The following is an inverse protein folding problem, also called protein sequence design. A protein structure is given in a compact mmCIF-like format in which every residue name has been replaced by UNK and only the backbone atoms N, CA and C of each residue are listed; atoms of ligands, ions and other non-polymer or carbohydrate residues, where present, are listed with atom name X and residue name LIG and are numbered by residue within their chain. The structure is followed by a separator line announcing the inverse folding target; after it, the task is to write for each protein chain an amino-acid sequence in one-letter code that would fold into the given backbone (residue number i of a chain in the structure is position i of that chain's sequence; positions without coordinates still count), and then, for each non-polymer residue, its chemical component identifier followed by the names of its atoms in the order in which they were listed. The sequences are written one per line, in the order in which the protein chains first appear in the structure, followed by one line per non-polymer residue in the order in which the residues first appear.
data_IF_146137450618
#
_entry.id   IF_146137450618
#
_cell.length_a   1.000
_cell.length_b   1.000
_cell.length_c   1.000
_cell.angle_alpha   90.00
_cell.angle_beta   90.00
_cell.angle_gamma   90.00
#
_symmetry.space_group_name_H-M   'P 1'
#
loop_
_entity.id
_entity.type
_entity.pdbx_description
1 polymer ?
#
# COMPACT_ATOMS: atom_id res chain seq x y z
N UNK A 1 -28.17 -44.06 -9.75
CA UNK A 1 -27.05 -42.69 -9.48
C UNK A 1 -25.48 -42.56 -10.25
N UNK A 2 -25.87 -41.32 -10.38
CA UNK A 2 -24.76 -40.43 -11.48
C UNK A 2 -23.38 -40.50 -11.00
N UNK A 3 -22.31 -41.29 -11.23
CA UNK A 3 -21.44 -41.09 -10.92
C UNK A 3 -20.40 -39.45 -11.41
N UNK A 4 -20.13 -39.05 -10.19
CA UNK A 4 -19.54 -37.47 -9.97
C UNK A 4 -18.43 -37.49 -9.99
N UNK A 5 -17.71 -36.79 -11.09
CA UNK A 5 -16.14 -37.17 -11.98
C UNK A 5 -15.71 -35.59 -11.34
N UNK A 6 -14.58 -35.64 -10.24
CA UNK A 6 -14.35 -34.40 -9.83
C UNK A 6 -12.67 -34.14 -10.92
N UNK A 7 -12.76 -32.86 -11.07
CA UNK A 7 -10.87 -32.79 -11.90
C UNK A 7 -10.59 -31.55 -10.97
N UNK A 8 -8.92 -32.50 -10.50
CA UNK A 8 -7.89 -31.16 -9.21
C UNK A 8 -6.80 -31.34 -9.85
N UNK A 9 -6.44 -29.94 -10.04
CA UNK A 9 -4.79 -29.81 -10.96
C UNK A 9 -3.97 -29.84 -10.03
N UNK A 10 -3.07 -30.82 -10.00
CA UNK A 10 -1.71 -30.56 -9.22
C UNK A 10 -1.44 -31.80 -8.36
N UNK A 11 -0.33 -32.13 -8.66
CA UNK A 11 -0.26 -33.87 -8.23
C UNK A 11 0.77 -33.86 -6.85
N UNK A 12 1.49 -32.66 -6.47
CA UNK A 12 2.19 -32.73 -5.13
C UNK A 12 1.80 -31.47 -3.94
N UNK A 13 0.58 -30.89 -4.31
CA UNK A 13 0.55 -29.36 -4.01
C UNK A 13 -1.08 -29.84 -3.17
N UNK A 14 -1.77 -28.44 -2.92
CA UNK A 14 -2.20 -28.47 -2.71
C UNK A 14 -3.85 -28.94 -3.41
N UNK A 15 -3.97 -29.34 -4.28
CA UNK A 15 -4.43 -29.82 -5.36
C UNK A 15 -5.02 -31.09 -5.05
N UNK A 16 -3.41 -31.75 -5.09
CA UNK A 16 -3.68 -33.12 -4.19
C UNK A 16 -3.95 -33.55 -3.15
N UNK A 17 -4.17 -33.03 -2.00
CA UNK A 17 -5.02 -32.67 -0.89
C UNK A 17 -5.94 -32.76 -1.07
N UNK A 18 -7.00 -32.24 -1.82
CA UNK A 18 -7.90 -31.83 -1.99
C UNK A 18 -8.38 -33.14 -2.75
N UNK A 19 -7.59 -33.87 -3.63
CA UNK A 19 -8.24 -34.68 -4.49
C UNK A 19 -8.72 -36.07 -3.19
N UNK A 20 -7.11 -35.93 -2.11
CA UNK A 20 -7.53 -37.65 -1.44
C UNK A 20 -8.61 -36.67 -0.38
N UNK A 21 -8.74 -36.07 0.11
CA UNK A 21 -9.77 -35.56 0.68
C UNK A 21 -11.60 -36.00 0.43
N UNK A 22 -11.36 -35.18 -0.97
CA UNK A 22 -12.96 -36.05 -1.73
C UNK A 22 -12.79 -37.59 -1.85
N UNK A 23 -11.97 -37.98 -2.53
CA UNK A 23 -12.12 -39.52 -2.61
C UNK A 23 -12.08 -39.97 -1.13
N UNK A 24 -11.79 -39.92 -0.12
CA UNK A 24 -12.00 -40.32 1.40
C UNK A 24 -13.40 -40.22 1.50
N UNK A 25 -13.84 -38.70 1.43
CA UNK A 25 -15.44 -38.33 1.71
C UNK A 25 -16.77 -38.94 0.69
N UNK A 26 -15.81 -39.63 -0.54
CA UNK A 26 -17.25 -40.04 -1.64
C UNK A 26 -16.70 -40.96 -2.26
N UNK A 27 -16.60 -42.56 -1.63
CA UNK A 27 -16.01 -44.21 -2.17
C UNK A 27 -16.77 -44.13 -3.37
N UNK A 28 -18.07 -43.72 -4.10
CA UNK A 28 -18.72 -43.79 -4.86
C UNK A 28 -18.51 -42.93 -6.07
N UNK A 29 -17.67 -41.75 -5.93
CA UNK A 29 -17.13 -40.76 -7.00
C UNK A 29 -16.00 -41.52 -7.44
N UNK A 30 -15.69 -41.08 -8.68
CA UNK A 30 -13.98 -41.06 -9.55
C UNK A 30 -13.27 -39.49 -9.02
N UNK A 31 -12.41 -39.95 -8.89
CA UNK A 31 -11.50 -38.33 -8.64
C UNK A 31 -10.46 -38.15 -9.74
N UNK A 32 -10.38 -37.71 -10.40
CA UNK A 32 -9.36 -37.25 -11.41
C UNK A 32 -8.11 -36.33 -11.49
N UNK A 33 -7.08 -36.74 -10.57
CA UNK A 33 -5.77 -35.73 -10.57
C UNK A 33 -5.01 -35.11 -11.93
N UNK A 34 -5.18 -34.31 -12.24
CA UNK A 34 -4.38 -34.12 -13.98
C UNK A 34 -3.20 -33.28 -13.75
N UNK A 35 -2.21 -33.34 -13.98
CA UNK A 35 -0.72 -32.54 -13.79
C UNK A 35 0.05 -33.41 -14.77
N UNK A 36 1.65 -33.17 -14.92
CA UNK A 36 2.62 -33.23 -15.63
C UNK A 36 3.26 -34.80 -15.05
N UNK A 37 3.40 -35.39 -14.01
CA UNK A 37 3.78 -36.47 -13.69
C UNK A 37 3.03 -37.07 -12.37
N UNK A 38 2.49 -38.34 -12.75
CA UNK A 38 1.94 -38.71 -11.62
C UNK A 38 2.27 -38.88 -10.25
N UNK A 39 1.19 -38.56 -9.45
CA UNK A 39 1.79 -39.07 -8.05
C UNK A 39 2.05 -40.13 -7.77
N UNK A 40 3.74 -40.58 -7.04
CA UNK A 40 4.45 -41.35 -6.25
C UNK A 40 3.49 -42.39 -5.41
N UNK A 41 2.11 -41.93 -4.90
CA UNK A 41 1.65 -42.52 -3.92
C UNK A 41 0.14 -42.02 -3.96
N UNK A 42 -0.84 -43.12 -3.97
CA UNK A 42 -1.92 -42.73 -4.70
C UNK A 42 -3.07 -43.63 -3.38
N UNK A 43 -3.32 -42.93 -2.07
CA UNK A 43 -4.01 -43.73 -1.15
C UNK A 43 -5.40 -44.35 -1.30
N UNK A 44 -6.31 -43.20 -2.38
CA UNK A 44 -7.71 -44.19 -2.65
C UNK A 44 -8.17 -44.62 -3.70
N UNK A 45 -8.31 -46.27 -4.18
CA UNK A 45 -8.10 -46.55 -5.38
C UNK A 45 -9.04 -45.72 -6.16
N UNK A 46 -10.39 -44.83 -5.98
CA UNK A 46 -11.40 -44.57 -6.62
C UNK A 46 -10.94 -43.08 -7.19
N UNK A 47 -8.98 -42.77 -7.06
CA UNK A 47 -8.39 -41.95 -7.54
C UNK A 47 -8.08 -42.06 -8.74
N UNK A 48 -8.06 -41.31 -9.94
CA UNK A 48 -7.11 -41.66 -11.20
C UNK A 48 -6.51 -40.53 -11.84
N UNK A 49 -5.35 -40.85 -12.48
CA UNK A 49 -4.29 -40.11 -12.92
C UNK A 49 -4.80 -39.28 -14.13
N UNK A 50 -4.52 -38.59 -14.50
CA UNK A 50 -4.58 -37.91 -16.23
C UNK A 50 -3.56 -37.60 -16.32
N UNK A 51 -2.60 -37.43 -17.52
CA UNK A 51 -1.57 -36.87 -17.49
C UNK A 51 -2.23 -35.36 -18.44
N UNK A 52 -1.49 -33.76 -18.46
CA UNK A 52 -1.81 -32.81 -18.65
C UNK A 52 -0.26 -32.13 -18.64
N UNK A 53 0.62 -31.92 -19.54
CA UNK A 53 1.28 -30.93 -20.37
C UNK A 53 0.71 -29.72 -20.11
N UNK A 54 0.38 -28.82 -19.02
CA UNK A 54 0.14 -27.17 -18.75
C UNK A 54 1.33 -26.55 -19.01
N UNK A 55 2.23 -26.69 -20.42
CA UNK A 55 3.35 -25.31 -20.53
C UNK A 55 2.57 -25.17 -21.62
N UNK A 56 1.20 -25.41 -22.08
CA UNK A 56 0.70 -24.45 -23.39
C UNK A 56 -0.60 -24.23 -22.95
N UNK A 57 -1.16 -22.54 -23.25
CA UNK A 57 -2.75 -23.21 -23.30
C UNK A 57 -3.77 -23.91 -24.53
N UNK A 58 -3.14 -24.00 -25.28
CA UNK A 58 -3.38 -25.20 -26.60
C UNK A 58 -4.03 -26.26 -26.13
N UNK A 59 -2.97 -27.03 -25.28
CA UNK A 59 -2.67 -28.26 -24.67
C UNK A 59 -4.25 -28.42 -23.04
N UNK A 60 -4.39 -27.45 -22.54
CA UNK A 60 -5.60 -26.88 -21.91
C UNK A 60 -6.83 -27.19 -22.41
N UNK A 61 -6.54 -26.63 -23.60
CA UNK A 61 -7.80 -26.34 -24.46
C UNK A 61 -8.72 -27.94 -24.73
N UNK A 62 -7.43 -28.47 -25.61
CA UNK A 62 -7.59 -29.52 -26.01
C UNK A 62 -8.35 -30.82 -24.96
N UNK A 63 -7.46 -30.66 -23.55
CA UNK A 63 -8.01 -31.19 -22.75
C UNK A 63 -9.69 -31.32 -22.30
N UNK A 64 -9.94 -30.02 -21.74
CA UNK A 64 -11.19 -29.26 -21.57
C UNK A 64 -12.21 -29.70 -22.59
N UNK A 65 -12.03 -29.80 -23.66
CA UNK A 65 -12.80 -30.33 -24.99
C UNK A 65 -12.86 -31.42 -25.07
N UNK A 66 -12.00 -32.29 -24.84
CA UNK A 66 -11.82 -33.67 -24.60
C UNK A 66 -13.15 -33.99 -23.25
N UNK A 67 -12.74 -33.64 -22.21
CA UNK A 67 -13.79 -34.13 -21.29
C UNK A 67 -14.98 -33.20 -21.23
N UNK A 68 -15.26 -32.41 -22.06
CA UNK A 68 -16.81 -31.48 -22.62
C UNK A 68 -17.19 -32.90 -23.29
N UNK A 69 -16.75 -33.36 -24.24
CA UNK A 69 -17.02 -34.52 -25.02
C UNK A 69 -17.88 -35.75 -24.32
N UNK A 70 -16.53 -36.17 -23.19
CA UNK A 70 -17.00 -37.33 -22.64
C UNK A 70 -17.98 -37.35 -21.83
N UNK A 71 -18.91 -36.50 -21.87
CA UNK A 71 -20.41 -36.64 -20.93
C UNK A 71 -21.40 -36.07 -21.59
N UNK A 72 -22.19 -36.66 -22.41
CA UNK A 72 -22.92 -36.05 -23.35
C UNK A 72 -24.44 -35.77 -22.16
N UNK A 73 -24.08 -36.47 -21.15
CA UNK A 73 -26.01 -36.70 -20.25
C UNK A 73 -26.64 -36.04 -19.13
N UNK A 74 -25.86 -34.95 -18.99
CA UNK A 74 -26.21 -34.04 -17.78
C UNK A 74 -26.81 -32.35 -18.46
N UNK A 75 -26.98 -32.21 -19.43
CA UNK A 75 -27.71 -30.55 -19.29
C UNK A 75 -28.75 -30.63 -20.00
N UNK A 76 -30.20 -31.55 -20.25
CA UNK A 76 -30.93 -31.33 -20.84
C UNK A 76 -32.36 -31.35 -19.89
N UNK A 77 -32.01 -31.92 -18.43
CA UNK A 77 -33.47 -32.43 -17.89
C UNK A 77 -33.73 -31.72 -16.25
N UNK A 78 -33.27 -30.53 -16.57
CA UNK A 78 -33.27 -29.19 -15.31
C UNK A 78 -34.03 -27.39 -16.19
N UNK A 79 -34.73 -27.75 -16.74
CA UNK A 79 -34.63 -26.34 -17.53
C UNK A 79 -35.24 -25.50 -16.55
N UNK A 80 -36.30 -25.44 -15.29
CA UNK A 80 -36.72 -24.53 -14.56
C UNK A 80 -36.31 -24.02 -13.32
N UNK A 81 -35.08 -25.22 -12.92
CA UNK A 81 -35.18 -24.57 -11.26
C UNK A 81 -33.22 -23.92 -11.72
N UNK A 82 -32.84 -23.69 -12.66
CA UNK A 82 -31.06 -23.01 -12.84
C UNK A 82 -31.29 -21.97 -12.87
N UNK A 83 -32.57 -20.93 -13.04
CA UNK A 83 -33.00 -19.46 -13.37
C UNK A 83 -32.45 -18.77 -12.01
N UNK A 84 -32.24 -19.26 -10.75
CA UNK A 84 -32.00 -19.09 -10.21
C UNK A 84 -30.91 -18.98 -9.01
N UNK A 85 -30.36 -20.26 -9.45
CA UNK A 85 -29.14 -20.46 -8.83
C UNK A 85 -27.36 -19.95 -9.46
N UNK A 86 -28.14 -19.88 -11.15
CA UNK A 86 -26.83 -19.39 -11.87
C UNK A 86 -26.70 -18.04 -11.79
N UNK A 87 -27.61 -17.12 -11.52
CA UNK A 87 -27.42 -15.77 -11.07
C UNK A 87 -26.73 -15.57 -9.69
N UNK A 88 -26.40 -16.42 -8.96
CA UNK A 88 -25.42 -16.73 -7.35
C UNK A 88 -23.90 -17.13 -7.55
N UNK A 89 -23.57 -18.06 -8.78
CA UNK A 89 -22.41 -18.72 -9.28
C UNK A 89 -22.07 -17.36 -9.84
N UNK A 90 -22.70 -16.99 -11.20
CA UNK A 90 -22.51 -16.03 -12.08
C UNK A 90 -21.24 -14.26 -11.37
N UNK A 91 -22.68 -14.63 -9.98
CA UNK A 91 -22.27 -13.15 -9.51
C UNK A 91 -20.96 -13.46 -8.41
N UNK A 92 -20.54 -14.48 -7.99
CA UNK A 92 -19.31 -14.71 -7.05
C UNK A 92 -18.31 -14.58 -8.04
N UNK A 93 -18.23 -15.49 -9.24
CA UNK A 93 -16.70 -15.51 -9.63
C UNK A 93 -16.24 -14.02 -10.50
N UNK A 94 -16.93 -12.78 -10.59
CA UNK A 94 -16.32 -11.84 -10.80
C UNK A 94 -15.58 -11.03 -9.92
N UNK A 95 -15.87 -11.08 -8.48
CA UNK A 95 -15.72 -10.25 -7.81
C UNK A 95 -14.04 -10.33 -6.84
N UNK A 96 -13.01 -11.17 -7.37
CA UNK A 96 -11.78 -11.75 -7.38
C UNK A 96 -11.36 -10.57 -8.32
N UNK A 97 -11.17 -9.30 -8.25
CA UNK A 97 -10.62 -8.47 -8.88
C UNK A 97 -9.04 -9.37 -8.51
N UNK A 98 -8.10 -9.57 -9.22
CA UNK A 98 -6.44 -9.32 -8.85
C UNK A 98 -6.19 -8.03 -7.92
N UNK A 99 -5.80 -8.42 -6.75
CA UNK A 99 -5.61 -7.05 -5.90
C UNK A 99 -4.65 -6.09 -7.39
N UNK A 100 -5.03 -4.69 -7.54
CA UNK A 100 -4.37 -3.83 -8.07
C UNK A 100 -2.88 -3.84 -7.61
N UNK A 101 -2.18 -4.15 -8.89
CA UNK A 101 -0.73 -3.26 -8.16
C UNK A 101 -0.59 -2.24 -7.96
N UNK A 102 0.17 -2.32 -6.36
CA UNK A 102 -0.11 -0.67 -6.35
C UNK A 102 0.45 0.19 -7.31
N UNK A 103 -0.52 1.56 -7.33
CA UNK A 103 0.05 2.58 -8.26
C UNK A 103 1.75 3.21 -8.33
N UNK A 104 2.51 3.38 -9.20
CA UNK A 104 3.19 4.81 -9.12
C UNK A 104 3.21 5.57 -8.40
N UNK A 105 4.02 5.70 -7.30
CA UNK A 105 4.42 6.65 -6.28
C UNK A 105 4.85 8.38 -7.00
N UNK A 106 4.24 9.31 -6.39
CA UNK A 106 4.78 10.52 -6.47
C UNK A 106 4.53 11.19 -5.38
N UNK A 107 5.42 11.27 -3.97
CA UNK A 107 5.59 11.63 -3.46
C UNK A 107 6.29 13.12 -2.98
N UNK A 108 5.19 13.71 -2.07
CA UNK A 108 6.18 14.92 -1.65
C UNK A 108 5.99 15.02 -0.54
N UNK A 109 7.42 14.40 0.55
CA UNK A 109 7.65 14.77 1.60
C UNK A 109 7.60 16.47 2.03
N UNK A 110 6.72 16.65 2.92
CA UNK A 110 6.56 17.85 4.02
C UNK A 110 6.94 17.82 5.14
N UNK A 111 7.91 18.98 5.57
CA UNK A 111 8.14 19.32 6.64
C UNK A 111 9.17 20.33 7.16
N UNK A 112 9.93 19.84 8.21
CA UNK A 112 10.87 20.56 9.17
C UNK A 112 12.16 19.63 8.48
N UNK A 113 13.58 20.17 9.44
CA UNK A 113 14.78 19.52 9.76
C UNK A 113 14.61 17.49 9.45
N UNK A 114 13.60 17.39 10.45
CA UNK A 114 13.46 15.92 10.02
C UNK A 114 13.05 15.65 8.76
N UNK A 115 12.27 16.30 8.35
CA UNK A 115 11.91 16.08 6.34
C UNK A 115 13.15 15.70 5.94
N UNK A 116 14.03 17.09 5.78
CA UNK A 116 14.85 17.29 5.35
C UNK A 116 16.33 16.08 5.24
N UNK A 117 15.99 15.45 6.59
CA UNK A 117 17.19 14.65 7.01
C UNK A 117 18.19 14.98 7.98
N UNK A 118 18.02 16.34 8.24
CA UNK A 118 19.13 16.40 9.45
C UNK A 118 19.40 15.06 10.50
N UNK A 119 20.77 15.24 11.24
CA UNK A 119 21.51 14.08 11.79
C UNK A 119 21.48 12.86 10.81
N UNK A 120 20.75 12.43 9.79
CA UNK A 120 21.40 11.63 9.30
C UNK A 120 22.54 11.76 8.31
N UNK A 121 23.53 10.02 8.01
CA UNK A 121 24.64 10.28 6.95
C UNK A 121 23.78 10.52 5.77
N UNK A 122 25.05 11.07 5.25
CA UNK A 122 24.62 11.88 3.91
C UNK A 122 23.15 13.09 3.63
N UNK A 123 22.82 13.10 4.34
CA UNK A 123 21.41 14.37 4.41
C UNK A 123 20.29 13.74 3.97
N UNK A 124 19.94 12.41 3.73
CA UNK A 124 18.77 11.91 3.12
C UNK A 124 17.73 11.39 4.20
N UNK A 125 17.55 11.37 5.27
CA UNK A 125 16.38 10.77 6.45
C UNK A 125 15.96 10.15 5.81
N UNK A 126 14.67 9.72 6.00
CA UNK A 126 13.56 8.77 5.93
C UNK A 126 13.38 8.50 4.56
N UNK A 127 14.01 9.59 3.73
CA UNK A 127 13.67 10.04 1.81
C UNK A 127 13.75 8.57 1.08
N UNK A 128 15.41 8.23 1.22
CA UNK A 128 16.45 7.38 1.06
C UNK A 128 15.77 5.66 1.14
N UNK A 129 15.74 5.66 2.50
CA UNK A 129 15.20 4.02 2.87
C UNK A 129 13.47 4.17 2.41
N UNK A 130 13.21 4.63 2.42
CA UNK A 130 11.65 5.18 1.94
C UNK A 130 11.10 4.49 0.73
N UNK A 131 12.43 5.37 -0.03
CA UNK A 131 12.45 5.35 -1.89
C UNK A 131 12.46 3.50 -2.31
N UNK A 132 13.98 3.51 -1.62
CA UNK A 132 14.33 2.10 -2.07
C UNK A 132 13.54 1.43 -1.43
N UNK A 133 12.24 1.12 -0.33
CA UNK A 133 11.42 0.41 -0.02
C UNK A 133 9.92 0.57 -1.21
N UNK A 134 9.53 0.97 -1.27
CA UNK A 134 8.52 1.37 -2.31
C UNK A 134 9.07 1.37 -3.58
N UNK A 135 10.28 1.19 -4.19
CA UNK A 135 11.21 0.55 -5.32
C UNK A 135 10.65 -1.12 -5.16
N UNK A 136 11.01 -1.73 -4.08
CA UNK A 136 10.64 -3.09 -3.52
C UNK A 136 9.43 -3.81 -4.08
N UNK A 137 8.45 -2.79 -3.90
CA UNK A 137 7.17 -3.13 -4.42
C UNK A 137 7.10 -3.16 -5.88
N UNK A 138 8.09 -2.70 -6.52
CA UNK A 138 7.84 -3.52 -7.83
C UNK A 138 7.37 -1.82 -9.21
N UNK A 139 6.89 -1.22 -7.78
CA UNK A 139 6.50 0.45 -9.21
C UNK A 139 7.45 1.55 -9.22
N UNK A 140 7.34 2.53 -9.81
CA UNK A 140 7.95 3.18 -9.70
C UNK A 140 7.77 4.49 -9.08
N UNK A 141 8.79 5.16 -8.48
CA UNK A 141 8.63 6.20 -7.59
C UNK A 141 9.24 7.63 -7.62
N UNK A 142 8.33 8.74 -8.06
CA UNK A 142 9.30 9.86 -7.88
C UNK A 142 8.80 10.96 -6.30
N UNK A 143 10.15 11.10 -6.00
CA UNK A 143 10.16 12.37 -4.70
C UNK A 143 9.60 13.40 -5.69
N UNK A 144 8.91 14.32 -5.06
CA UNK A 144 8.63 16.01 -6.05
C UNK A 144 9.07 17.01 -4.51
N UNK A 145 9.49 17.87 -4.53
CA UNK A 145 9.64 19.45 -3.77
C UNK A 145 10.25 20.30 -4.48
N UNK A 146 10.45 21.43 -3.64
CA UNK A 146 11.21 22.47 -4.70
C UNK A 146 13.07 22.12 -4.21
N UNK A 147 12.97 21.60 -2.95
CA UNK A 147 14.58 21.24 -2.45
C UNK A 147 14.64 20.18 -2.87
N UNK A 148 16.44 20.28 -2.98
CA UNK A 148 16.93 18.68 -3.25
C UNK A 148 18.37 18.64 -2.37
N UNK A 149 18.47 17.79 -1.29
CA UNK A 149 19.38 17.55 -0.44
C UNK A 149 19.96 15.83 -0.56
N UNK A 150 21.31 15.70 0.19
CA UNK A 150 21.44 14.36 -0.04
C UNK A 150 21.73 13.78 -0.68
N UNK A 151 22.85 12.31 -0.84
CA UNK A 151 23.71 11.31 -1.62
C UNK A 151 22.67 10.49 -2.16
N UNK A 152 21.25 11.33 -2.79
CA UNK A 152 20.47 10.00 -3.41
C UNK A 152 19.79 10.54 -4.39
N UNK A 153 19.73 9.37 -5.75
CA UNK A 153 19.23 9.33 -6.37
C UNK A 153 17.71 10.20 -6.40
N UNK A 154 16.78 11.05 -7.10
CA UNK A 154 15.58 11.57 -6.62
C UNK A 154 15.38 12.00 -5.45
N UNK A 155 16.32 12.85 -5.03
CA UNK A 155 16.57 13.65 -3.60
C UNK A 155 15.56 14.78 -3.42
N UNK A 156 14.52 14.68 -4.32
CA UNK A 156 13.19 16.25 -3.86
C UNK A 156 12.89 15.88 -2.63
N UNK A 157 12.62 16.92 -1.82
CA UNK A 157 11.65 17.72 -0.58
C UNK A 157 10.97 18.45 -0.30
N UNK A 158 10.30 19.12 0.62
CA UNK A 158 9.80 20.09 1.06
C UNK A 158 10.28 20.37 2.46
N UNK A 159 11.00 19.64 2.84
CA UNK A 159 11.30 20.00 4.09
C UNK A 159 12.32 21.09 4.75
N UNK A 160 12.31 22.02 5.72
CA UNK A 160 12.81 23.01 6.00
C UNK A 160 13.28 23.00 7.55
N UNK A 161 14.56 22.90 7.49
CA UNK A 161 15.21 22.82 8.90
C UNK A 161 14.70 24.22 9.55
N UNK A 162 14.31 24.43 10.67
CA UNK A 162 14.22 25.29 11.89
C UNK A 162 12.84 26.26 11.53
N UNK A 163 11.91 25.71 10.42
CA UNK A 163 10.59 26.31 10.25
C UNK A 163 9.47 25.40 10.75
N UNK A 164 8.89 26.69 11.18
CA UNK A 164 7.89 26.78 12.50
C UNK A 164 6.04 26.35 10.99
N UNK A 165 5.07 25.41 11.92
CA UNK A 165 4.06 25.85 10.95
C UNK A 165 3.64 26.73 10.05
N UNK A 166 3.75 27.86 10.79
CA UNK A 166 3.60 29.05 10.00
C UNK A 166 4.23 29.38 8.50
N UNK A 167 5.45 28.78 8.48
CA UNK A 167 6.24 29.35 7.74
C UNK A 167 5.84 27.82 6.28
N UNK A 168 5.70 26.95 6.92
CA UNK A 168 5.07 25.56 6.12
C UNK A 168 3.94 25.79 5.32
N UNK A 169 2.72 26.55 6.04
CA UNK A 169 1.73 26.75 5.68
C UNK A 169 2.10 27.79 4.42
N UNK A 170 2.92 28.28 4.12
CA UNK A 170 3.61 28.85 2.70
C UNK A 170 3.94 27.65 1.42
N UNK A 171 4.93 27.08 2.24
CA UNK A 171 5.99 26.24 1.36
C UNK A 171 5.47 25.59 1.03
N UNK A 172 4.27 24.69 1.10
CA UNK A 172 3.59 23.51 0.62
C UNK A 172 2.77 24.02 -0.67
N UNK A 173 2.73 25.27 -0.98
CA UNK A 173 1.87 25.75 -2.39
C UNK A 173 2.35 25.50 -3.58
N UNK A 174 4.22 25.71 -3.75
CA UNK A 174 4.64 25.39 -4.70
C UNK A 174 4.99 23.88 -5.61
N UNK A 175 5.30 22.92 -4.46
CA UNK A 175 5.59 21.48 -4.55
C UNK A 175 4.03 20.98 -4.80
N UNK A 176 2.98 21.47 -4.09
CA UNK A 176 1.93 20.46 -4.32
C UNK A 176 1.43 20.56 -6.23
N UNK A 177 1.78 21.46 -6.67
CA UNK A 177 1.69 21.87 -8.20
C UNK A 177 1.81 20.83 -9.34
N UNK A 178 3.14 20.01 -8.42
CA UNK A 178 3.43 18.64 -8.97
C UNK A 178 2.28 17.59 -9.34
N UNK A 179 1.14 18.01 -8.53
CA UNK A 179 0.40 16.58 -8.27
C UNK A 179 0.77 15.37 -7.68
N UNK A 180 1.25 15.33 -6.70
CA UNK A 180 1.70 14.08 -5.88
C UNK A 180 0.64 13.31 -5.78
N UNK A 181 0.45 11.91 -5.47
CA UNK A 181 -0.50 11.02 -5.36
C UNK A 181 -0.57 11.23 -3.57
N UNK A 182 0.51 10.87 -3.13
CA UNK A 182 0.64 10.87 -1.93
C UNK A 182 1.92 12.09 -1.23
N UNK A 183 0.96 12.77 -0.23
CA UNK A 183 1.81 13.72 0.73
C UNK A 183 2.29 12.92 2.33
N UNK A 184 3.43 12.80 2.30
CA UNK A 184 3.62 12.81 3.60
C UNK A 184 3.89 14.18 4.79
N UNK A 185 3.48 14.05 5.67
CA UNK A 185 3.99 15.43 6.59
C UNK A 185 3.86 14.90 8.00
N UNK A 186 4.95 15.48 8.04
CA UNK A 186 6.20 15.77 10.17
C UNK A 186 6.43 16.94 9.71
N UNK A 187 5.53 17.69 10.87
CA UNK A 187 5.58 19.14 11.17
C UNK A 187 5.00 19.56 12.46
N UNK A 188 5.61 20.48 13.11
CA UNK A 188 5.28 20.91 14.24
C UNK A 188 6.93 21.05 15.02
N UNK A 189 7.51 20.25 14.97
CA UNK A 189 8.80 19.92 15.72
C UNK A 189 9.21 21.11 16.28
N UNK A 190 9.62 22.15 15.50
CA UNK A 190 10.45 23.43 16.19
C UNK A 190 9.28 24.47 16.97
N UNK A 191 7.92 24.53 16.59
CA UNK A 191 6.47 24.89 17.55
C UNK A 191 6.91 24.30 18.67
N UNK A 192 6.72 22.53 18.85
CA UNK A 192 6.76 22.10 20.40
C UNK A 192 8.25 22.45 21.02
N UNK A 193 9.46 22.17 20.40
CA UNK A 193 10.80 22.81 20.83
C UNK A 193 11.62 24.15 21.58
N UNK A 194 10.77 25.06 20.77
CA UNK A 194 10.80 26.58 20.67
C UNK A 194 9.34 27.04 22.10
N UNK A 195 8.52 26.06 22.14
CA UNK A 195 7.14 26.79 22.56
C UNK A 195 7.00 27.61 22.14
N UNK A 196 6.54 28.04 20.58
CA UNK A 196 5.54 29.03 20.32
C UNK A 196 4.76 28.81 19.34
N UNK A 197 3.69 29.35 19.29
CA UNK A 197 2.52 29.48 18.83
C UNK A 197 1.80 27.85 19.12
N UNK A 198 1.58 27.25 20.31
CA UNK A 198 1.31 26.38 20.62
C UNK A 198 -0.21 26.46 20.61
N UNK A 199 -0.97 27.30 20.89
CA UNK A 199 -2.35 27.17 21.04
C UNK A 199 -3.29 27.11 19.56
N UNK A 200 -1.92 27.78 18.43
CA UNK A 200 -2.38 27.46 17.00
C UNK A 200 -2.02 26.70 15.99
N UNK A 201 -1.33 25.82 16.82
CA UNK A 201 -0.30 24.68 16.08
C UNK A 201 -0.88 23.87 15.01
N UNK A 202 -2.22 23.31 15.73
CA UNK A 202 -2.97 22.45 15.71
C UNK A 202 -4.13 22.79 14.19
N UNK A 203 -5.00 24.27 13.97
CA UNK A 203 -5.81 25.13 13.58
C UNK A 203 -4.33 25.31 12.17
N UNK A 204 -3.00 25.77 12.41
CA UNK A 204 -2.23 25.97 11.06
C UNK A 204 -1.99 24.51 10.72
N UNK A 205 -1.82 23.79 11.21
CA UNK A 205 -2.04 22.23 10.54
C UNK A 205 -3.27 21.93 9.47
N UNK A 206 -4.03 22.09 10.67
CA UNK A 206 -5.83 21.53 9.56
C UNK A 206 -5.59 22.49 8.35
N UNK A 207 -5.12 24.28 8.32
CA UNK A 207 -5.19 24.77 7.02
C UNK A 207 -4.25 23.85 6.03
N UNK A 208 -3.32 23.85 6.38
CA UNK A 208 -1.82 23.24 5.14
C UNK A 208 -2.78 21.95 4.75
N UNK A 209 -3.29 20.70 5.26
CA UNK A 209 -4.19 19.70 5.03
C UNK A 209 -5.50 20.16 4.52
N UNK A 210 -5.79 21.34 4.78
CA UNK A 210 -7.57 21.68 3.87
C UNK A 210 -6.82 22.37 2.54
N UNK A 211 -6.23 22.62 3.04
CA UNK A 211 -5.34 23.85 1.44
C UNK A 211 -4.68 22.60 0.42
N UNK A 212 -4.26 21.88 0.74
CA UNK A 212 -3.59 20.24 0.05
C UNK A 212 -5.35 19.87 -0.78
N UNK A 213 -5.89 19.57 0.36
CA UNK A 213 -6.92 18.70 -0.09
C UNK A 213 -7.57 19.60 -1.34
N UNK A 214 -7.60 21.27 -0.95
CA UNK A 214 -8.47 21.63 -1.94
C UNK A 214 -7.94 22.20 -3.54
N UNK A 215 -6.30 21.71 -3.64
CA UNK A 215 -5.31 21.73 -4.60
C UNK A 215 -5.94 20.51 -5.26
N UNK A 216 -5.35 19.57 -4.50
CA UNK A 216 -5.36 18.01 -5.04
C UNK A 216 -6.04 17.47 -3.86
N UNK A 217 -7.56 17.34 -4.80
CA UNK A 217 -8.84 16.48 -3.78
C UNK A 217 -8.90 15.00 -3.90
N UNK A 218 -7.83 14.81 -5.09
CA UNK A 218 -7.63 12.78 -5.13
C UNK A 218 -6.19 12.30 -4.28
N UNK A 219 -5.27 13.72 -3.65
CA UNK A 219 -4.27 12.97 -3.22
C UNK A 219 -4.70 12.09 -2.05
N UNK A 220 -3.95 11.41 -1.49
CA UNK A 220 -3.61 11.17 -0.10
C UNK A 220 -2.12 11.72 0.83
N UNK A 221 -2.67 11.89 2.03
CA UNK A 221 -2.43 12.16 2.81
C UNK A 221 -2.10 11.20 4.26
N UNK A 222 -0.71 10.88 4.48
CA UNK A 222 0.07 10.27 5.44
C UNK A 222 0.57 11.54 6.36
N UNK A 223 -0.46 11.25 7.39
CA UNK A 223 0.39 12.79 8.83
C UNK A 223 0.69 12.21 9.20
N UNK A 224 1.64 12.48 10.41
CA UNK A 224 2.91 11.72 11.35
C UNK A 224 2.31 13.03 12.27
N UNK A 225 1.57 12.72 13.71
CA UNK A 225 2.27 13.28 14.89
C UNK A 225 3.54 13.48 15.44
N UNK A 226 3.95 14.46 16.10
CA UNK A 226 5.17 14.60 16.04
C UNK A 226 5.80 13.70 16.98
N UNK A 227 7.46 12.82 16.71
CA UNK A 227 7.83 12.68 17.11
C UNK A 227 8.50 12.33 18.69
N UNK A 228 8.44 11.69 19.36
CA UNK A 228 9.37 11.59 20.51
C UNK A 228 10.52 12.45 20.63
N UNK A 229 10.64 13.32 21.99
CA UNK A 229 11.94 14.51 21.70
C UNK A 229 12.61 13.52 23.13
N UNK A 230 14.04 13.29 23.18
CA UNK A 230 14.63 13.66 24.68
C UNK A 230 15.14 14.51 25.07
N UNK A 231 13.87 15.65 25.40
CA UNK A 231 14.03 16.91 25.76
C UNK A 231 12.13 17.09 27.01
N UNK A 232 12.15 17.25 28.25
CA UNK A 232 11.59 16.95 29.07
C UNK A 232 10.21 18.48 28.57
N UNK A 233 10.71 19.23 27.93
CA UNK A 233 10.13 20.64 27.58
C UNK A 233 8.89 20.52 26.55
N UNK A 234 10.18 19.90 25.66
CA UNK A 234 9.19 19.76 24.42
C UNK A 234 8.42 18.92 23.88
N UNK A 235 8.84 17.33 24.64
CA UNK A 235 8.00 16.45 24.63
C UNK A 235 6.72 17.32 25.58
N UNK A 236 6.74 17.57 26.82
CA UNK A 236 5.21 17.88 27.55
C UNK A 236 4.35 18.57 26.57
N UNK A 237 5.33 19.98 25.54
CA UNK A 237 4.45 20.38 24.54
C UNK A 237 4.03 19.30 23.21
N UNK A 238 5.03 18.10 23.20
CA UNK A 238 4.72 17.47 22.34
C UNK A 238 3.06 16.69 22.35
N UNK A 239 3.12 15.88 24.02
CA UNK A 239 2.22 15.45 24.72
C UNK A 239 0.61 15.90 24.74
N UNK A 240 0.76 17.59 24.06
CA UNK A 240 -0.71 18.28 24.13
C UNK A 240 -0.83 18.52 22.64
N UNK A 241 -0.20 18.50 21.91
CA UNK A 241 -0.53 18.85 20.46
C UNK A 241 -0.83 17.88 19.41
N UNK A 242 0.15 16.47 20.03
CA UNK A 242 -0.45 14.98 19.20
C UNK A 242 -1.57 14.55 19.49
N UNK A 243 -2.29 14.52 20.39
CA UNK A 243 -4.14 14.50 20.61
C UNK A 243 -4.86 15.37 19.66
N UNK A 244 -4.49 16.75 19.54
CA UNK A 244 -5.49 17.46 18.25
C UNK A 244 -4.88 17.16 17.28
N UNK A 245 -3.49 16.45 16.69
CA UNK A 245 -3.10 15.99 15.14
C UNK A 245 -4.18 14.98 15.05
N UNK A 246 -4.50 14.02 16.19
CA UNK A 246 -5.10 13.11 15.60
C UNK A 246 -6.82 13.05 15.18
N UNK A 247 -6.91 14.22 16.36
CA UNK A 247 -8.54 14.52 16.51
C UNK A 247 -8.80 15.29 15.09
N UNK A 248 -7.79 16.26 14.45
CA UNK A 248 -7.82 16.66 13.00
C UNK A 248 -8.02 15.64 11.70
N UNK A 249 -6.90 14.92 11.72
CA UNK A 249 -7.00 12.94 11.40
C UNK A 249 -8.37 12.76 11.52
N UNK A 250 -9.02 12.02 12.12
CA UNK A 250 -9.95 11.62 12.69
C UNK A 250 -11.29 12.75 11.81
N UNK A 251 -11.27 14.11 11.95
CA UNK A 251 -12.48 15.00 11.64
C UNK A 251 -12.36 14.54 9.95
N UNK A 252 -11.14 14.36 9.10
CA UNK A 252 -10.80 14.87 7.93
C UNK A 252 -11.48 13.33 7.09
N UNK A 253 -10.94 12.28 8.50
CA UNK A 253 -11.73 10.92 7.80
C UNK A 253 -13.25 10.80 7.74
N UNK A 254 -13.91 11.32 8.50
CA UNK A 254 -15.27 11.20 8.65
C UNK A 254 -15.68 12.14 7.66
N UNK A 255 -15.30 12.99 6.86
CA UNK A 255 -15.72 13.76 5.93
C UNK A 255 -15.04 12.93 4.68
N UNK A 256 -14.46 11.49 5.11
CA UNK A 256 -14.38 10.73 3.59
C UNK A 256 -13.61 11.70 2.38
N UNK A 257 -12.58 12.59 3.40
CA UNK A 257 -10.76 12.56 3.22
C UNK A 257 -10.10 11.69 3.52
N UNK A 258 -9.13 11.07 2.32
CA UNK A 258 -7.89 10.11 2.46
C UNK A 258 -6.94 10.57 2.84
N UNK A 259 -6.68 10.51 4.61
CA UNK A 259 -6.00 11.08 5.35
C UNK A 259 -5.52 9.76 6.48
N UNK A 260 -4.38 9.65 6.36
CA UNK A 260 -4.13 8.50 7.51
C UNK A 260 -2.97 9.08 9.14
N UNK A 261 -3.14 8.18 9.71
CA UNK A 261 -2.01 8.58 11.32
C UNK A 261 -1.49 7.90 10.51
N UNK A 262 -0.20 8.32 11.12
CA UNK A 262 1.61 7.75 10.66
C UNK A 262 1.99 7.66 11.97
N UNK A 263 2.01 6.46 12.91
CA UNK A 263 2.53 6.49 14.55
C UNK A 263 4.08 5.99 13.93
N UNK A 264 4.96 6.94 14.98
CA UNK A 264 6.51 6.06 14.72
C UNK A 264 7.02 6.64 15.98
N UNK A 265 7.28 5.07 16.20
CA UNK A 265 7.92 4.81 17.28
C UNK A 265 9.27 4.87 17.34
N UNK A 266 9.69 6.27 17.94
CA UNK A 266 10.94 6.83 18.38
C UNK A 266 11.29 6.52 19.66
N UNK A 267 12.44 6.00 19.94
CA UNK A 267 13.41 5.94 21.33
C UNK A 267 14.32 6.93 21.22
N UNK A 268 15.33 6.92 22.54
CA UNK A 268 16.23 7.97 23.06
C UNK A 268 17.23 7.01 21.92
N UNK A 269 17.69 5.64 21.62
CA UNK A 269 18.13 5.14 20.78
C UNK A 269 18.08 5.42 19.52
N UNK A 270 17.48 5.82 18.83
CA UNK A 270 17.06 6.34 17.68
C UNK A 270 17.31 7.91 17.31
N UNK A 271 17.54 8.62 18.22
CA UNK A 271 18.33 9.71 17.87
C UNK A 271 19.44 9.82 17.98
N UNK A 272 19.91 10.84 16.65
CA UNK A 272 21.44 11.50 16.82
C UNK A 272 21.26 12.80 18.19
N UNK A 273 20.53 13.32 18.33
CA UNK A 273 20.87 14.48 19.46
C UNK A 273 19.17 14.10 20.09
N UNK A 274 18.74 15.46 20.71
CA UNK A 274 17.37 15.91 21.65
C UNK A 274 16.35 15.42 20.76
N UNK A 275 16.04 15.68 19.29
CA UNK A 275 14.65 15.58 18.16
C UNK A 275 15.02 15.20 17.00
N UNK A 276 16.47 14.92 16.78
CA UNK A 276 16.48 14.46 15.12
C UNK A 276 16.95 13.08 15.72
N UNK A 277 16.09 12.27 14.63
CA UNK A 277 16.75 11.00 14.51
C UNK A 277 17.91 10.31 13.94
N UNK A 278 18.70 9.24 14.33
CA UNK A 278 19.57 8.86 13.20
C UNK A 278 19.17 7.92 12.22
N UNK A 279 20.40 6.91 11.52
CA UNK A 279 19.97 6.75 10.10
C UNK A 279 18.40 5.17 10.73
N UNK A 280 19.06 4.87 12.26
CA UNK A 280 18.19 3.60 12.34
C UNK A 280 16.69 3.78 13.04
N UNK A 281 16.76 5.25 13.62
CA UNK A 281 15.67 6.45 13.82
C UNK A 281 14.41 6.57 12.29
N UNK A 282 15.57 6.72 11.41
CA UNK A 282 15.04 7.40 9.61
C UNK A 282 14.47 5.75 9.33
N UNK A 283 15.38 4.74 9.32
CA UNK A 283 14.60 3.69 8.76
C UNK A 283 13.28 3.26 9.27
N UNK A 284 13.06 3.32 11.20
CA UNK A 284 11.57 3.04 11.18
C UNK A 284 10.75 4.17 10.86
N UNK A 285 11.18 5.37 10.67
CA UNK A 285 10.40 6.24 9.88
C UNK A 285 9.63 6.31 8.15
N UNK A 286 10.73 5.59 7.79
CA UNK A 286 10.46 4.98 6.38
C UNK A 286 9.78 3.66 6.19
N UNK A 287 10.01 2.81 7.59
CA UNK A 287 9.04 1.77 7.71
C UNK A 287 7.16 1.78 7.52
N UNK A 288 7.61 3.00 8.77
CA UNK A 288 5.93 3.67 9.06
C UNK A 288 5.08 4.47 7.80
N UNK A 289 6.06 5.28 7.10
CA UNK A 289 5.59 5.92 5.56
C UNK A 289 5.33 4.40 4.72
N UNK A 290 6.34 3.84 4.67
CA UNK A 290 5.69 2.60 3.64
C UNK A 290 4.14 1.81 4.14
N UNK A 291 3.93 1.41 5.65
CA UNK A 291 2.74 0.69 6.21
C UNK A 291 2.02 1.39 5.55
N UNK A 292 1.67 2.81 6.40
CA UNK A 292 0.61 3.98 5.95
C UNK A 292 0.14 3.91 4.21
N UNK A 293 1.41 3.88 3.49
CA UNK A 293 1.05 3.77 1.84
C UNK A 293 0.07 2.96 1.49
N UNK A 294 0.87 1.40 1.86
CA UNK A 294 0.18 0.07 1.84
C UNK A 294 -1.13 0.31 2.08
N UNK A 295 -1.16 0.71 3.27
CA UNK A 295 -2.30 0.58 3.99
C UNK A 295 -3.76 1.62 3.18
N UNK A 296 -3.19 2.67 2.61
CA UNK A 296 -3.95 3.31 1.97
C UNK A 296 -4.27 2.68 0.38
N UNK A 297 -3.06 1.93 -0.39
CA UNK A 297 -3.79 1.60 -1.70
C UNK A 297 -4.90 0.11 -0.90
N UNK A 298 -4.42 -0.50 -0.09
CA UNK A 298 -5.35 -1.59 0.74
C UNK A 298 -7.14 -0.87 0.77
N UNK A 299 -6.95 0.55 1.07
CA UNK A 299 -8.51 1.38 0.78
C UNK A 299 -8.71 1.37 -0.44
N UNK A 300 -8.00 1.69 -1.48
CA UNK A 300 -8.25 1.63 -2.46
C UNK A 300 -8.11 3.61 -2.91
N UNK A 301 -7.22 3.76 -1.93
CA UNK A 301 -7.48 5.17 -2.25
C UNK A 301 -6.00 6.00 -3.14
N UNK A 302 -5.13 5.19 -3.35
CA UNK A 302 -4.10 5.42 -4.36
C UNK A 302 -4.61 5.35 -5.56
N UNK A 303 -4.69 6.43 -6.39
CA UNK A 303 -4.58 6.15 -7.85
C UNK A 303 -2.92 6.56 -8.55
N UNK A 304 -3.32 6.00 -9.85
CA UNK A 304 -1.70 6.78 -10.56
C UNK A 304 -1.25 7.99 -10.12
N UNK A 305 -0.18 8.80 -10.79
CA UNK A 305 -0.18 10.26 -10.51
C UNK A 305 -0.64 10.85 -11.97
N UNK A 306 -1.42 11.87 -11.85
CA UNK A 306 -1.81 12.67 -12.91
C UNK A 306 -0.45 12.62 -13.84
N UNK A 307 -0.67 12.83 -14.57
CA UNK A 307 0.28 12.73 -16.02
C UNK A 307 0.83 14.11 -15.87
N UNK A 308 1.66 14.35 -15.69
CA UNK A 308 2.80 15.89 -15.74
C UNK A 308 4.34 16.06 -16.57
N UNK A 309 4.40 17.04 -16.78
CA UNK A 309 5.49 17.19 -17.45
C UNK A 309 6.14 18.08 -16.45
N UNK A 310 7.63 18.19 -16.82
CA UNK A 310 8.59 19.07 -15.84
C UNK A 310 8.24 20.87 -15.98
N UNK A 311 7.43 20.92 -17.28
CA UNK A 311 6.77 22.44 -17.30
C UNK A 311 5.47 22.46 -16.56
N UNK A 312 4.71 21.57 -16.62
CA UNK A 312 3.29 22.34 -15.81
C UNK A 312 3.87 22.43 -14.24
N UNK A 313 4.85 21.99 -13.48
CA UNK A 313 5.25 22.66 -12.14
C UNK A 313 6.94 22.45 -12.46
N UNK A 314 7.56 24.08 -12.73
CA UNK A 314 8.93 24.01 -13.01
C UNK A 314 9.47 23.47 -11.53
N UNK A 315 11.30 23.06 -11.51
CA UNK A 315 11.45 23.05 -9.99
C UNK A 315 10.70 22.33 -9.10
N UNK A 316 10.28 21.31 -9.12
CA UNK A 316 9.82 20.32 -7.99
C UNK A 316 9.98 18.99 -8.40
N UNK A 317 11.20 19.07 -9.35
CA UNK A 317 11.63 17.49 -9.29
C UNK A 317 10.78 16.64 -10.57
N UNK A 318 9.87 16.70 -11.06
CA UNK A 318 8.70 16.44 -11.88
C UNK A 318 10.13 16.10 -13.45
N UNK A 319 9.90 14.51 -13.00
CA UNK A 319 11.34 13.94 -14.27
C UNK A 319 12.01 13.51 -14.19
N UNK A 320 12.73 13.39 -12.66
CA UNK A 320 13.83 13.04 -12.09
C UNK A 320 13.93 11.58 -11.55
#
# INVERSE_FOLDING_TARGET
MAAKSLVVGGTGGIGYGIACRIAASSPSSTVIISGRNEPKNIPHSNIQFKQLDASSMRAIKTYTDELKASQPALFEMLSPIWNALTLLTVLMATFISPAAALPNIRVLPLGDSITKGTGSTGLVGYRLPLRQKILKQGVKVNMVGTLKNGNMVDGHHEGHSGKMLADINGYWQKPIQARPNVVLIHAGTNNMDQGKDLDIAASILADIVDGIFKVAPDVTICLAPVIWANDKKMQANTDKFNPQVRSLISARQKKRKHILEVPIDIKKEDLGDSKHPNDDGYDKMANAWLKAILEADKKGWLKMPIKMSPEDAPGTGLGA
#
